data_IF_998717700455
#
_entry.id   IF_998717700455
#
_cell.length_a   1.000
_cell.length_b   1.000
_cell.length_c   1.000
_cell.angle_alpha   90.00
_cell.angle_beta   90.00
_cell.angle_gamma   90.00
#
_symmetry.space_group_name_H-M   'P 1'
#
loop_
_entity.id
_entity.type
_entity.pdbx_description
1 polymer ?
#
# COMPACT_ATOMS: atom_id res chain seq x y z
N UNK A 1 13.21 -39.12 -7.45
CA UNK A 1 12.27 -38.38 -7.68
C UNK A 1 11.44 -37.46 -7.09
N UNK A 2 12.00 -36.94 -6.18
CA UNK A 2 11.34 -35.71 -4.82
C UNK A 2 12.01 -34.05 -5.20
N UNK A 3 13.06 -33.85 -5.29
CA UNK A 3 14.05 -33.22 -5.75
C UNK A 3 13.08 -31.90 -6.50
N UNK A 4 13.06 -32.40 -7.83
CA UNK A 4 12.29 -31.81 -8.81
C UNK A 4 11.28 -31.20 -8.76
N UNK A 5 10.36 -31.60 -7.48
CA UNK A 5 8.93 -31.16 -7.04
C UNK A 5 9.28 -30.08 -5.72
N UNK A 6 10.43 -30.31 -5.35
CA UNK A 6 10.57 -28.60 -4.38
C UNK A 6 11.34 -27.09 -5.33
N UNK A 7 12.02 -27.69 -6.09
CA UNK A 7 12.43 -26.40 -6.97
C UNK A 7 11.10 -25.72 -7.62
N UNK A 8 10.23 -26.97 -7.86
CA UNK A 8 9.50 -26.41 -9.14
C UNK A 8 8.06 -25.63 -8.16
N UNK A 9 7.74 -25.95 -6.38
CA UNK A 9 7.15 -25.93 -5.97
C UNK A 9 7.38 -24.09 -5.45
N UNK A 10 8.63 -24.33 -5.53
CA UNK A 10 9.71 -23.00 -5.17
C UNK A 10 9.12 -21.87 -6.34
N UNK A 11 9.60 -22.32 -7.36
CA UNK A 11 9.71 -21.75 -8.69
C UNK A 11 7.99 -21.31 -8.61
N UNK A 12 6.98 -21.88 -8.44
CA UNK A 12 5.40 -21.41 -8.85
C UNK A 12 5.34 -20.40 -7.83
N UNK A 13 5.80 -20.61 -6.52
CA UNK A 13 5.49 -19.61 -5.48
C UNK A 13 5.88 -18.30 -5.35
N UNK A 14 7.17 -18.26 -6.19
CA UNK A 14 7.66 -17.48 -6.71
C UNK A 14 6.78 -16.61 -7.99
N UNK A 15 6.50 -16.96 -8.89
CA UNK A 15 5.84 -16.62 -9.73
C UNK A 15 4.75 -16.34 -9.24
N UNK A 16 4.34 -17.02 -8.69
CA UNK A 16 2.49 -16.30 -7.83
C UNK A 16 2.71 -14.98 -7.08
N UNK A 17 3.88 -15.55 -6.55
CA UNK A 17 4.25 -14.02 -5.27
C UNK A 17 5.09 -12.58 -7.08
N UNK A 18 5.44 -13.05 -7.48
CA UNK A 18 5.38 -11.91 -8.66
C UNK A 18 4.54 -11.43 -9.29
N UNK A 19 3.36 -12.46 -9.62
CA UNK A 19 2.15 -11.94 -10.04
C UNK A 19 1.29 -10.77 -8.92
N UNK A 20 1.58 -11.64 -7.67
CA UNK A 20 1.12 -10.80 -6.41
C UNK A 20 1.43 -9.54 -5.87
N UNK A 21 3.08 -9.19 -6.66
CA UNK A 21 3.56 -7.70 -6.32
C UNK A 21 3.78 -7.45 -7.60
N UNK A 22 2.76 -7.38 -8.80
CA UNK A 22 3.05 -6.72 -10.33
C UNK A 22 2.76 -5.19 -9.60
N UNK A 23 3.97 -4.63 -9.85
CA UNK A 23 4.28 -3.07 -9.30
C UNK A 23 3.97 -2.50 -10.44
N UNK A 24 2.40 -2.69 -10.71
CA UNK A 24 1.80 -1.42 -11.19
C UNK A 24 2.20 -0.32 -9.73
N UNK A 25 3.03 0.19 -9.83
CA UNK A 25 3.93 1.50 -9.00
C UNK A 25 3.13 2.28 -10.41
N UNK A 26 1.94 2.58 -10.97
CA UNK A 26 1.52 3.92 -11.32
C UNK A 26 1.70 4.57 -9.79
N UNK A 27 2.85 4.80 -9.07
CA UNK A 27 2.95 6.06 -8.83
C UNK A 27 2.36 7.38 -10.06
N UNK A 28 1.38 8.02 -9.83
CA UNK A 28 1.77 8.93 -9.94
C UNK A 28 2.73 9.66 -9.89
N UNK A 29 3.80 9.70 -10.75
CA UNK A 29 4.50 10.68 -10.47
C UNK A 29 3.70 12.28 -10.07
N UNK A 30 3.95 12.81 -8.57
CA UNK A 30 3.69 14.33 -8.74
C UNK A 30 4.80 14.51 -9.62
N UNK A 31 4.08 14.98 -10.53
CA UNK A 31 4.39 15.94 -12.00
C UNK A 31 6.05 16.26 -11.45
N UNK A 32 6.94 16.88 -11.54
CA UNK A 32 8.23 17.34 -11.10
C UNK A 32 7.88 18.68 -10.84
N UNK A 33 6.43 18.95 -10.93
CA UNK A 33 5.87 20.28 -10.26
C UNK A 33 5.68 19.91 -9.14
N UNK A 34 5.67 19.89 -7.97
CA UNK A 34 5.16 20.72 -6.33
C UNK A 34 4.20 20.23 -5.41
N UNK A 35 4.22 18.68 -5.06
CA UNK A 35 2.89 18.49 -4.14
C UNK A 35 3.88 18.55 -2.74
N UNK A 36 4.07 19.03 -1.77
CA UNK A 36 4.10 20.66 -1.42
C UNK A 36 2.36 20.26 -0.96
N UNK A 37 1.92 19.58 -0.30
CA UNK A 37 0.28 19.71 -0.16
C UNK A 37 0.46 18.43 0.74
N UNK A 38 1.05 18.08 1.59
CA UNK A 38 0.47 17.49 2.87
C UNK A 38 0.91 17.67 3.81
N UNK A 39 0.32 18.71 4.37
CA UNK A 39 -0.43 19.01 5.44
C UNK A 39 0.88 18.77 7.14
N UNK A 40 1.73 19.40 6.64
CA UNK A 40 2.62 20.02 7.70
C UNK A 40 4.00 20.79 7.21
N UNK A 41 3.34 22.11 6.71
CA UNK A 41 4.57 22.81 6.96
C UNK A 41 3.97 23.96 7.69
N UNK A 42 3.85 23.66 9.11
CA UNK A 42 3.51 24.96 9.88
C UNK A 42 4.43 25.24 10.10
N UNK A 43 5.08 26.39 10.50
CA UNK A 43 6.88 27.15 10.80
C UNK A 43 7.99 26.62 10.58
N UNK A 44 9.11 27.09 9.75
CA UNK A 44 10.14 27.87 9.84
C UNK A 44 10.30 27.13 8.37
N UNK A 45 11.33 28.00 7.48
CA UNK A 45 11.47 27.47 6.41
C UNK A 45 13.02 27.02 6.46
N UNK A 46 12.72 25.32 5.91
CA UNK A 46 13.57 24.65 6.03
C UNK A 46 14.60 25.15 4.81
N UNK A 47 13.68 24.04 3.65
CA UNK A 47 15.30 24.06 2.19
C UNK A 47 14.08 25.28 1.40
N UNK A 48 12.98 25.94 1.68
CA UNK A 48 12.33 26.95 1.19
C UNK A 48 12.97 28.37 1.49
N UNK A 49 12.94 28.99 0.04
CA UNK A 49 13.31 30.00 -0.13
C UNK A 49 12.13 31.39 0.95
N UNK A 50 12.54 31.99 1.23
CA UNK A 50 12.09 33.09 2.24
C UNK A 50 12.33 34.51 1.55
N UNK A 51 12.47 34.63 -0.15
CA UNK A 51 12.53 35.92 -0.57
C UNK A 51 12.34 37.53 0.34
N UNK A 52 11.23 37.73 0.86
CA UNK A 52 11.01 38.98 1.82
C UNK A 52 11.20 38.56 3.14
N UNK A 53 11.87 37.33 4.09
CA UNK A 53 12.63 37.56 4.98
C UNK A 53 11.34 37.60 6.14
N UNK A 54 10.37 37.27 5.92
CA UNK A 54 9.01 37.20 6.97
C UNK A 54 8.70 36.01 7.84
N UNK A 55 10.02 34.95 7.05
CA UNK A 55 9.86 34.08 8.46
C UNK A 55 8.58 32.86 7.86
N UNK A 56 8.05 33.10 7.12
CA UNK A 56 6.75 32.70 6.52
C UNK A 56 7.42 31.97 4.66
N UNK A 57 7.36 31.19 4.14
CA UNK A 57 7.66 30.44 3.06
C UNK A 57 6.94 31.22 2.04
N UNK A 58 7.42 32.12 0.94
CA UNK A 58 7.26 32.15 -0.08
C UNK A 58 5.53 31.68 -0.80
N UNK A 59 6.10 30.38 -0.86
CA UNK A 59 4.98 29.25 -1.69
C UNK A 59 3.55 29.12 -0.37
N UNK A 60 4.09 29.01 0.59
CA UNK A 60 2.27 29.48 1.29
C UNK A 60 1.31 30.57 1.42
N UNK A 61 2.26 31.91 1.39
CA UNK A 61 1.92 32.60 1.12
C UNK A 61 1.13 33.08 -0.15
N UNK A 62 1.57 32.72 -1.27
CA UNK A 62 0.85 32.58 -2.34
C UNK A 62 -0.21 31.67 -2.62
N UNK A 63 -0.59 30.59 -1.56
CA UNK A 63 -1.90 29.54 -2.19
C UNK A 63 -2.45 30.65 -0.86
N UNK A 64 -2.25 30.92 0.03
CA UNK A 64 -3.30 31.89 0.91
C UNK A 64 -3.65 32.74 0.26
N UNK A 65 -3.39 33.70 -0.49
CA UNK A 65 -3.82 35.75 -0.57
C UNK A 65 -4.18 35.05 -2.54
N UNK A 66 -4.13 33.58 -2.48
CA UNK A 66 -5.43 33.26 -4.01
C UNK A 66 -6.75 32.67 -2.94
N UNK A 67 -6.68 32.57 -2.07
CA UNK A 67 -8.25 32.36 -0.93
C UNK A 67 -8.55 33.56 -0.65
N UNK A 68 -8.22 34.56 -0.05
CA UNK A 68 -8.35 35.95 0.25
C UNK A 68 -8.33 36.59 -0.59
N UNK A 69 -9.26 36.53 -1.44
CA UNK A 69 -10.15 37.62 -2.31
C UNK A 69 -11.54 37.93 -2.22
N UNK A 70 -11.95 38.45 -1.42
CA UNK A 70 -13.05 39.39 -1.34
C UNK A 70 -12.38 40.88 -1.21
N UNK A 71 -12.67 41.48 -2.46
CA UNK A 71 -12.77 43.28 -2.37
C UNK A 71 -14.13 43.14 -3.80
N UNK A 72 -14.70 43.03 -3.29
CA UNK A 72 -16.20 43.87 -3.54
C UNK A 72 -16.22 45.32 -5.32
N UNK A 73 -16.78 44.23 -6.09
CA UNK A 73 -17.59 44.91 -7.09
C UNK A 73 -19.23 44.16 -7.25
N UNK A 74 -20.04 44.99 -7.01
CA UNK A 74 -20.85 44.93 -6.59
C UNK A 74 -21.95 44.60 -8.13
N UNK A 75 -22.58 43.61 -7.85
CA UNK A 75 -23.67 43.30 -8.70
C UNK A 75 -24.27 41.97 -8.38
N UNK A 76 -25.82 41.93 -8.55
CA UNK A 76 -26.33 40.39 -8.48
C UNK A 76 -26.01 39.44 -9.52
N UNK A 77 -25.81 38.00 -9.10
CA UNK A 77 -26.46 37.17 -10.32
C UNK A 77 -26.58 35.86 -8.81
N UNK A 78 -27.75 35.12 -9.17
CA UNK A 78 -27.89 34.03 -8.34
C UNK A 78 -27.35 32.57 -9.02
N UNK A 79 -26.43 32.63 -8.30
CA UNK A 79 -25.92 30.65 -8.70
C UNK A 79 -25.52 30.32 -7.35
N UNK A 80 -26.74 28.85 -7.27
CA UNK A 80 -26.80 27.95 -6.66
C UNK A 80 -25.49 26.91 -7.08
N UNK A 81 -24.23 27.22 -6.04
CA UNK A 81 -23.44 26.47 -5.86
C UNK A 81 -23.44 25.36 -4.88
N UNK A 82 -23.48 24.21 -5.09
CA UNK A 82 -23.48 22.50 -4.68
C UNK A 82 -22.52 22.74 -3.88
N UNK A 83 -21.90 22.83 -2.81
CA UNK A 83 -20.58 22.43 -2.55
C UNK A 83 -20.83 21.11 -2.55
N UNK A 84 -19.86 20.84 -3.48
CA UNK A 84 -19.19 19.52 -3.62
C UNK A 84 -18.13 19.20 -2.29
N UNK A 85 -18.50 18.37 -1.31
CA UNK A 85 -17.49 17.68 -0.62
C UNK A 85 -16.93 17.15 -1.18
N UNK A 86 -15.52 17.35 -1.68
CA UNK A 86 -14.65 16.66 -2.11
C UNK A 86 -14.12 15.79 -0.99
N UNK A 87 -14.76 14.36 -0.95
CA UNK A 87 -14.06 13.55 -0.04
C UNK A 87 -12.94 12.98 -0.52
N UNK A 88 -12.11 13.55 0.24
CA UNK A 88 -10.84 13.33 -0.49
C UNK A 88 -10.63 11.37 -0.36
N UNK A 89 -10.41 11.10 -1.78
CA UNK A 89 -10.02 9.70 -1.51
C UNK A 89 -8.81 8.99 -0.81
N UNK A 90 -9.02 8.24 0.30
CA UNK A 90 -7.87 7.69 1.57
C UNK A 90 -6.83 7.20 0.50
N UNK A 91 -5.42 8.01 0.59
CA UNK A 91 -4.05 8.00 0.84
C UNK A 91 -3.86 6.25 0.22
N UNK A 92 -4.29 5.40 1.22
CA UNK A 92 -4.49 3.91 1.12
C UNK A 92 -5.26 3.32 -0.19
N UNK A 93 -5.86 4.04 -0.77
CA UNK A 93 -6.28 3.29 -2.27
C UNK A 93 -5.27 3.25 -3.24
N UNK A 94 -4.25 3.81 -3.00
CA UNK A 94 -3.82 4.68 -4.11
C UNK A 94 -2.46 3.71 -4.19
N UNK A 95 -1.98 3.11 -3.37
CA UNK A 95 -0.85 1.46 -3.05
C UNK A 95 -1.75 0.05 -3.77
N UNK A 96 -3.09 0.37 -4.31
CA UNK A 96 -3.39 -0.99 -5.34
C UNK A 96 -3.80 -1.88 -3.75
N UNK A 97 -3.83 -1.64 -2.67
CA UNK A 97 -4.25 -2.79 -1.37
C UNK A 97 -5.31 -3.12 -1.65
N UNK A 98 -6.28 -2.68 -2.61
CA UNK A 98 -7.63 -3.13 -2.26
C UNK A 98 -7.43 -4.04 -3.26
N UNK A 99 -6.70 -4.15 -4.54
CA UNK A 99 -6.73 -5.09 -5.66
C UNK A 99 -6.12 -6.25 -5.07
N UNK A 100 -4.64 -5.83 -4.21
CA UNK A 100 -4.02 -7.10 -3.69
C UNK A 100 -5.12 -7.80 -2.49
N UNK A 101 -5.60 -7.40 -1.54
CA UNK A 101 -6.73 -7.88 -0.42
C UNK A 101 -7.82 -8.82 -1.81
N UNK A 102 -8.16 -8.12 -2.91
CA UNK A 102 -9.47 -8.87 -3.34
C UNK A 102 -8.22 -10.05 -4.26
N UNK A 103 -7.29 -10.34 -4.89
CA UNK A 103 -6.40 -10.63 -5.68
C UNK A 103 -5.79 -11.95 -4.54
N UNK A 104 -5.63 -11.14 -3.98
CA UNK A 104 -5.00 -12.78 -2.42
C UNK A 104 -6.31 -13.31 -1.71
N UNK A 105 -7.29 -12.61 -1.52
CA UNK A 105 -8.93 -13.95 -1.16
C UNK A 105 -8.99 -14.27 -2.38
N UNK A 106 -9.31 -14.30 -3.87
CA UNK A 106 -9.29 -14.98 -4.77
C UNK A 106 -8.31 -16.35 -4.87
N UNK A 107 -7.00 -15.73 -4.79
CA UNK A 107 -5.66 -17.49 -4.55
C UNK A 107 -6.18 -17.87 -3.99
N UNK A 108 -6.49 -17.70 -2.57
CA UNK A 108 -7.13 -18.31 -1.45
C UNK A 108 -7.93 -19.76 -2.21
N UNK A 109 -9.71 -18.80 -2.76
CA UNK A 109 -10.50 -19.58 -2.89
C UNK A 109 -9.97 -20.50 -4.15
N UNK A 110 -9.02 -20.28 -5.16
CA UNK A 110 -8.59 -20.80 -5.86
C UNK A 110 -8.02 -21.97 -5.46
N UNK A 111 -7.05 -22.27 -4.60
CA UNK A 111 -5.71 -22.65 -3.71
C UNK A 111 -7.06 -23.83 -3.19
N UNK A 112 -7.62 -23.50 -2.68
CA UNK A 112 -8.75 -24.50 -1.96
C UNK A 112 -9.55 -25.60 -3.16
N UNK A 113 -9.61 -24.09 -4.60
CA UNK A 113 -10.60 -25.20 -5.25
C UNK A 113 -9.65 -26.30 -5.72
N UNK A 114 -8.31 -25.87 -6.01
CA UNK A 114 -7.16 -27.09 -6.81
C UNK A 114 -6.55 -27.94 -5.39
N UNK A 115 -7.22 -27.68 -4.19
CA UNK A 115 -6.78 -28.81 -3.66
C UNK A 115 -7.51 -29.86 -3.30
N UNK A 116 -8.46 -30.31 -4.00
CA UNK A 116 -9.47 -31.40 -4.17
C UNK A 116 -8.71 -32.20 -5.47
N UNK A 117 -8.22 -31.44 -6.13
CA UNK A 117 -7.11 -32.13 -7.28
C UNK A 117 -5.54 -32.75 -7.29
N UNK A 118 -5.10 -31.54 -6.28
CA UNK A 118 -3.74 -31.70 -6.16
C UNK A 118 -3.32 -32.57 -4.66
N UNK A 119 -2.30 -32.73 -4.24
CA UNK A 119 -2.34 -33.34 -3.00
C UNK A 119 -2.03 -31.84 -1.78
N UNK A 120 -2.54 -32.44 -1.03
CA UNK A 120 -2.99 -31.82 0.18
C UNK A 120 -1.71 -31.11 0.82
N UNK A 121 -0.83 -31.50 0.87
CA UNK A 121 0.93 -31.30 1.00
C UNK A 121 1.84 -30.23 0.49
N UNK A 122 1.65 -30.36 -1.15
CA UNK A 122 1.74 -29.34 -2.07
C UNK A 122 1.15 -27.80 -1.88
N UNK A 123 0.05 -27.91 -1.33
CA UNK A 123 -0.83 -26.78 -1.45
C UNK A 123 -0.33 -26.16 -0.10
N UNK A 124 -0.23 -26.53 1.11
CA UNK A 124 0.24 -26.68 2.17
C UNK A 124 2.01 -25.77 2.64
N UNK A 125 2.46 -26.54 1.56
CA UNK A 125 4.09 -26.17 1.30
C UNK A 125 3.94 -24.96 0.25
N UNK A 126 2.96 -24.95 -0.21
CA UNK A 126 2.94 -23.24 -0.97
C UNK A 126 2.40 -22.75 -0.49
N UNK A 127 1.99 -22.36 0.70
CA UNK A 127 0.91 -21.02 1.36
C UNK A 127 1.89 -21.09 2.46
N UNK A 128 2.98 -22.29 3.13
CA UNK A 128 4.11 -21.98 3.72
C UNK A 128 4.83 -21.15 3.50
N UNK A 129 5.30 -21.46 2.29
CA UNK A 129 6.51 -20.75 1.88
C UNK A 129 6.08 -18.58 1.03
N UNK A 130 4.41 -18.86 0.86
CA UNK A 130 4.15 -17.61 0.41
C UNK A 130 4.11 -16.96 1.81
N UNK A 131 3.55 -17.30 3.46
CA UNK A 131 3.81 -16.52 4.63
C UNK A 131 5.22 -16.18 5.13
N UNK A 132 6.28 -16.94 4.55
CA UNK A 132 7.22 -16.56 4.97
C UNK A 132 7.67 -16.18 4.11
N UNK A 133 7.66 -15.75 2.96
CA UNK A 133 8.57 -15.21 2.04
C UNK A 133 8.10 -13.33 2.01
N UNK A 134 6.71 -13.05 2.47
CA UNK A 134 5.73 -11.76 3.06
C UNK A 134 6.09 -11.51 4.31
N UNK A 135 6.40 -12.60 5.05
CA UNK A 135 6.93 -12.13 6.29
C UNK A 135 9.02 -11.57 6.09
N UNK A 136 9.47 -12.26 5.50
CA UNK A 136 10.93 -11.59 5.50
C UNK A 136 10.50 -10.09 4.70
N UNK A 137 10.31 -10.19 3.61
CA UNK A 137 9.97 -9.01 3.19
C UNK A 137 9.82 -7.77 3.94
N UNK A 138 8.30 -7.76 4.29
CA UNK A 138 7.72 -7.08 5.32
C UNK A 138 8.54 -6.56 6.28
N UNK A 139 8.77 -7.58 7.35
CA UNK A 139 10.27 -7.25 8.21
C UNK A 139 11.22 -6.61 7.71
N UNK A 140 12.24 -6.69 6.21
CA UNK A 140 13.37 -6.25 6.31
C UNK A 140 13.16 -4.61 5.44
N UNK A 141 11.87 -4.73 4.65
CA UNK A 141 11.14 -3.36 4.11
C UNK A 141 10.64 -2.54 5.82
N UNK A 142 10.15 -2.81 6.90
CA UNK A 142 9.93 -2.87 7.43
C UNK A 142 11.37 -1.98 8.79
N UNK A 143 11.87 -2.54 8.92
CA UNK A 143 13.21 -1.98 9.21
C UNK A 143 14.09 -1.33 8.25
N UNK A 144 14.30 -1.12 7.10
CA UNK A 144 14.88 -0.35 6.73
C UNK A 144 14.16 0.77 6.33
N UNK A 145 12.89 0.96 6.60
CA UNK A 145 12.68 2.64 6.68
C UNK A 145 12.53 3.06 8.27
N UNK A 146 12.55 2.29 9.25
CA UNK A 146 13.17 2.99 10.72
C UNK A 146 13.85 2.93 11.14
N UNK A 147 15.16 2.36 10.19
CA UNK A 147 16.45 3.16 10.36
C UNK A 147 16.91 4.05 9.14
N UNK A 148 15.64 4.58 8.56
CA UNK A 148 16.14 5.52 7.08
C UNK A 148 17.46 4.85 6.02
N UNK A 149 17.58 3.45 6.20
CA UNK A 149 18.43 2.85 5.08
C UNK A 149 17.76 3.22 3.98
N UNK A 150 18.25 3.82 2.76
CA UNK A 150 17.84 4.24 1.65
C UNK A 150 16.97 4.87 1.47
N UNK A 151 17.55 6.55 1.95
CA UNK A 151 16.17 7.24 1.61
C UNK A 151 15.57 7.47 0.33
N UNK A 152 16.32 7.31 -0.71
CA UNK A 152 15.77 7.29 -2.25
C UNK A 152 14.93 6.27 -2.43
N UNK A 153 14.84 4.94 -1.79
CA UNK A 153 14.12 3.87 -2.14
C UNK A 153 13.03 3.83 -0.98
N UNK A 154 12.80 5.16 0.18
CA UNK A 154 11.68 4.68 0.79
C UNK A 154 10.55 4.56 0.22
N UNK A 155 10.11 5.55 -0.75
CA UNK A 155 8.93 4.90 -1.06
C UNK A 155 8.39 4.03 -1.75
N UNK A 156 8.91 3.38 -2.36
CA UNK A 156 9.25 1.81 -2.74
C UNK A 156 9.23 1.11 -1.67
N UNK A 157 10.11 1.05 -0.53
CA UNK A 157 9.89 -0.04 0.54
C UNK A 157 9.09 0.46 1.12
N UNK A 158 8.23 1.15 1.71
CA UNK A 158 6.69 1.93 1.97
C UNK A 158 6.11 1.39 1.22
N UNK A 159 5.93 1.00 0.25
CA UNK A 159 4.65 0.65 -0.57
C UNK A 159 5.05 -1.35 -0.66
N UNK A 160 6.16 -1.67 -0.45
CA UNK A 160 6.57 -3.12 -0.54
C UNK A 160 5.94 -2.83 1.05
N UNK A 161 6.80 -2.67 2.13
CA UNK A 161 6.36 -3.36 3.46
C UNK A 161 4.65 -3.09 3.51
N UNK A 162 4.14 -2.12 3.16
CA UNK A 162 2.28 -2.30 2.98
C UNK A 162 1.78 -3.19 1.96
N UNK A 163 2.05 -3.58 0.99
CA UNK A 163 1.56 -5.09 0.35
C UNK A 163 1.82 -6.14 0.74
N UNK A 164 3.01 -6.36 1.42
CA UNK A 164 3.60 -7.36 2.11
C UNK A 164 2.75 -7.78 3.47
N UNK A 165 2.96 -6.70 4.11
CA UNK A 165 2.44 -6.86 4.96
C UNK A 165 0.82 -7.14 5.05
N UNK A 166 -0.26 -6.83 3.97
CA UNK A 166 -1.24 -6.76 3.38
C UNK A 166 -1.78 -8.55 3.32
N UNK A 167 -0.84 -8.95 2.68
CA UNK A 167 -0.44 -10.86 2.08
C UNK A 167 0.09 -11.51 3.16
N UNK A 168 1.12 -11.24 4.24
CA UNK A 168 0.98 -11.33 5.30
C UNK A 168 -0.26 -11.73 6.27
N UNK A 169 -0.63 -10.81 6.60
CA UNK A 169 -2.39 -10.61 7.38
C UNK A 169 -3.20 -11.56 7.13
N UNK A 170 -3.56 -11.34 5.65
CA UNK A 170 -4.71 -12.70 4.88
C UNK A 170 -4.59 -13.84 4.91
N UNK A 171 -3.01 -14.44 4.35
CA UNK A 171 -2.52 -15.58 4.47
C UNK A 171 -2.62 -16.26 5.99
N UNK A 172 -1.60 -15.50 6.62
CA UNK A 172 -1.88 -16.07 8.38
C UNK A 172 -3.28 -16.13 9.05
N UNK A 173 -4.23 -15.52 8.72
CA UNK A 173 -5.58 -15.37 8.75
C UNK A 173 -6.55 -16.73 8.83
N UNK A 174 -6.41 -17.04 7.18
CA UNK A 174 -6.00 -17.86 6.47
C UNK A 174 -5.64 -19.33 7.19
N UNK A 175 -4.59 -19.24 7.20
CA UNK A 175 -3.51 -20.58 7.67
C UNK A 175 -4.18 -20.66 9.45
N UNK A 176 -4.28 -19.87 10.29
CA UNK A 176 -5.19 -20.01 11.33
C UNK A 176 -6.27 -20.59 11.57
N UNK A 177 -7.26 -20.31 10.52
CA UNK A 177 -8.50 -21.05 10.39
C UNK A 177 -8.61 -21.94 9.95
N UNK A 178 -7.37 -22.27 8.80
CA UNK A 178 -7.59 -24.09 8.51
C UNK A 178 -6.45 -24.67 9.87
N UNK A 179 -5.82 -24.40 10.59
CA UNK A 179 -4.88 -25.00 11.27
C UNK A 179 -5.88 -24.94 12.69
N UNK A 180 -6.94 -24.08 13.06
CA UNK A 180 -7.97 -24.17 14.45
C UNK A 180 -8.85 -25.03 14.24
N UNK A 181 -9.24 -26.03 13.71
CA UNK A 181 -9.63 -27.41 12.75
C UNK A 181 -9.17 -28.65 13.74
N UNK A 182 -7.77 -28.31 13.60
CA UNK A 182 -7.29 -29.06 13.81
C UNK A 182 -6.99 -29.27 15.78
N UNK A 183 -7.05 -28.29 15.83
CA UNK A 183 -6.25 -27.80 17.42
C UNK A 183 -7.94 -27.84 18.49
N UNK A 184 -8.88 -27.29 17.66
CA UNK A 184 -10.17 -27.45 18.30
C UNK A 184 -10.78 -28.71 18.09
N UNK A 185 -11.32 -30.10 18.48
CA UNK A 185 -11.51 -31.21 18.46
C UNK A 185 -13.09 -31.19 18.70
N UNK A 186 -14.11 -30.32 17.75
CA UNK A 186 -15.36 -30.07 17.92
C UNK A 186 -15.58 -31.50 17.43
N UNK A 187 -15.93 -32.72 18.12
CA UNK A 187 -16.90 -33.96 17.55
C UNK A 187 -17.71 -33.12 17.24
N UNK A 188 -18.30 -32.75 15.89
CA UNK A 188 -19.90 -32.26 15.56
C UNK A 188 -20.28 -32.86 14.88
#
# INVERSE_FOLDING_TARGET
MMFLNKAMLCAISILLFIILFNFNITASDCPNNRELISNKCYGECGNFIDANNNKICDIWEKYHSIKSTPSITNNNNHINDNMAVSVSKPKILKYGILWILLTNIFLIFLGEFISKKISIFLINSIWNWILLLSFVLCSISGFSLYFNFFSSLKKYLFALHLQSGAVLTITSLYHVIKRMKCIWPIKL
#
